data_IF_259978807941
#
_entry.id   IF_259978807941
#
_cell.length_a   1.000
_cell.length_b   1.000
_cell.length_c   1.000
_cell.angle_alpha   90.00
_cell.angle_beta   90.00
_cell.angle_gamma   90.00
#
_symmetry.space_group_name_H-M   'P 1'
#
loop_
_entity.id
_entity.type
_entity.pdbx_description
1 polymer ?
#
# COMPACT_ATOMS: atom_id res chain seq x y z
N UNK A 1 92.21 -51.00 2.15
CA UNK A 1 93.21 -50.29 3.45
C UNK A 1 92.45 -49.11 3.97
N UNK A 2 92.28 -49.49 5.14
CA UNK A 2 91.30 -48.89 6.66
C UNK A 2 91.47 -47.15 6.32
N UNK A 3 91.21 -46.18 6.36
CA UNK A 3 90.83 -45.25 7.56
C UNK A 3 89.42 -44.40 7.69
N UNK A 4 88.87 -44.61 8.62
CA UNK A 4 87.43 -44.12 8.98
C UNK A 4 87.40 -43.16 10.30
N UNK A 5 86.58 -42.02 10.11
CA UNK A 5 85.29 -41.42 10.91
C UNK A 5 86.56 -40.03 11.78
N UNK A 6 85.61 -39.49 12.51
CA UNK A 6 84.18 -39.49 12.77
C UNK A 6 83.60 -38.14 12.42
N UNK A 7 82.12 -38.17 12.31
CA UNK A 7 80.90 -37.78 12.12
C UNK A 7 81.02 -36.24 13.66
N UNK A 8 80.23 -35.40 13.80
CA UNK A 8 79.62 -34.98 15.13
C UNK A 8 78.47 -34.08 15.15
N UNK A 9 77.82 -34.98 15.73
CA UNK A 9 76.10 -34.60 15.61
C UNK A 9 76.47 -33.01 16.51
N UNK A 10 74.77 -31.71 16.55
CA UNK A 10 74.62 -30.84 17.01
C UNK A 10 73.16 -30.40 16.80
N UNK A 11 72.41 -30.60 18.18
CA UNK A 11 71.16 -30.80 17.91
C UNK A 11 70.60 -29.48 17.39
N UNK A 12 69.73 -29.36 16.89
CA UNK A 12 68.78 -28.13 16.63
C UNK A 12 67.69 -27.98 17.68
N UNK A 13 67.99 -26.52 18.22
CA UNK A 13 66.45 -26.34 18.86
C UNK A 13 65.47 -25.15 18.54
N UNK A 14 64.65 -26.34 18.05
CA UNK A 14 63.58 -25.23 17.42
C UNK A 14 62.47 -24.39 18.74
N UNK A 15 62.59 -23.34 17.90
CA UNK A 15 61.93 -21.97 18.71
C UNK A 15 61.03 -21.89 17.98
N UNK A 16 60.03 -21.89 18.52
CA UNK A 16 58.25 -21.65 18.18
C UNK A 16 58.15 -19.76 18.18
N UNK A 17 57.80 -19.42 16.78
CA UNK A 17 57.36 -17.85 16.82
C UNK A 17 55.96 -18.21 16.83
N UNK A 18 55.39 -17.59 17.75
CA UNK A 18 53.91 -17.31 17.72
C UNK A 18 53.31 -15.99 17.38
N UNK A 19 52.89 -16.37 15.81
CA UNK A 19 51.99 -15.26 15.54
C UNK A 19 51.07 -15.00 15.50
N UNK A 20 50.86 -13.68 15.59
CA UNK A 20 49.52 -12.43 16.37
C UNK A 20 49.30 -11.98 14.82
N UNK A 21 47.96 -12.99 14.60
CA UNK A 21 46.86 -12.09 13.93
C UNK A 21 46.09 -10.83 14.11
N UNK A 22 46.54 -10.14 13.81
CA UNK A 22 45.80 -8.72 13.98
C UNK A 22 44.88 -8.94 12.56
N UNK A 23 43.35 -9.61 13.06
CA UNK A 23 42.20 -9.46 12.66
C UNK A 23 41.85 -7.81 12.29
N UNK A 24 42.72 -7.18 11.14
CA UNK A 24 42.14 -5.80 11.08
C UNK A 24 40.37 -6.04 10.15
N UNK A 25 39.60 -5.54 11.10
CA UNK A 25 38.16 -5.25 11.20
C UNK A 25 38.12 -4.29 9.76
N UNK A 26 37.84 -4.86 8.84
CA UNK A 26 37.19 -4.14 7.91
C UNK A 26 36.56 -3.37 8.03
N UNK A 27 36.01 -1.70 8.03
CA UNK A 27 35.45 -1.48 7.81
C UNK A 27 34.06 -1.94 7.41
N UNK A 28 32.87 -2.18 8.60
CA UNK A 28 31.15 -2.99 8.14
C UNK A 28 30.95 -1.98 7.02
N UNK A 29 30.69 -2.15 5.40
CA UNK A 29 29.64 -1.31 4.94
C UNK A 29 28.67 -0.59 6.01
N UNK A 30 28.25 0.41 6.04
CA UNK A 30 26.95 0.87 6.26
C UNK A 30 25.85 0.32 5.63
N UNK A 31 25.23 -0.71 5.98
CA UNK A 31 24.13 -1.32 5.04
C UNK A 31 23.13 0.10 4.43
N UNK A 32 23.06 -0.36 3.20
CA UNK A 32 22.39 0.72 2.19
C UNK A 32 20.91 0.63 2.32
N UNK A 33 20.68 0.74 2.68
CA UNK A 33 18.58 1.17 2.38
C UNK A 33 18.13 1.80 1.12
N UNK A 34 18.19 1.08 -0.22
CA UNK A 34 17.74 2.02 -1.18
C UNK A 34 16.49 1.83 -1.62
N UNK A 35 15.60 3.36 -0.89
CA UNK A 35 14.01 3.02 -1.21
C UNK A 35 14.28 3.99 -2.43
N UNK A 36 14.95 4.05 -2.81
CA UNK A 36 14.97 4.89 -4.25
C UNK A 36 14.30 4.17 -5.62
N UNK A 37 13.31 4.15 -6.06
CA UNK A 37 13.02 3.97 -7.35
C UNK A 37 11.52 3.63 -7.47
N UNK A 38 11.23 2.36 -8.46
CA UNK A 38 10.10 2.47 -8.18
C UNK A 38 9.77 0.64 -7.67
N UNK A 39 8.42 1.07 -7.16
CA UNK A 39 7.94 0.03 -6.39
C UNK A 39 6.31 -0.67 -6.27
N UNK A 40 6.28 -1.56 -6.52
CA UNK A 40 4.35 -2.14 -6.35
C UNK A 40 4.35 -2.63 -5.49
N UNK A 41 3.09 -2.46 -5.13
CA UNK A 41 2.40 -3.29 -3.95
C UNK A 41 2.18 -4.70 -4.12
N UNK A 42 2.23 -6.22 -3.78
CA UNK A 42 2.22 -7.06 -3.28
C UNK A 42 0.72 -7.23 -2.85
N UNK A 43 -0.54 -7.13 -3.74
CA UNK A 43 -2.08 -7.55 -3.19
C UNK A 43 -1.73 -8.33 -2.65
N UNK A 44 -1.32 -9.34 -3.02
CA UNK A 44 -1.25 -10.85 -2.48
C UNK A 44 -0.82 -11.47 -1.01
N UNK A 45 -0.04 -10.80 -0.67
CA UNK A 45 1.07 -10.82 0.46
C UNK A 45 -0.28 -10.13 1.51
N UNK A 46 -0.96 -9.15 1.10
CA UNK A 46 -2.37 -8.42 2.57
C UNK A 46 -2.24 -9.10 3.28
N UNK A 47 -2.28 -8.92 4.74
CA UNK A 47 -2.50 -9.39 5.88
C UNK A 47 -3.28 -8.82 6.68
N UNK A 48 -4.22 -9.37 7.31
CA UNK A 48 -5.14 -8.05 8.54
C UNK A 48 -6.52 -8.71 8.83
N UNK A 49 -7.06 -8.14 9.68
CA UNK A 49 -8.49 -8.00 9.58
C UNK A 49 -9.45 -7.55 8.74
N UNK A 50 -9.43 -7.78 7.44
CA UNK A 50 -10.48 -6.84 6.21
C UNK A 50 -11.52 -7.60 6.80
N UNK A 51 -12.29 -6.40 7.26
CA UNK A 51 -13.76 -6.44 6.88
C UNK A 51 -14.18 -7.11 5.75
N UNK A 52 -15.27 -8.28 5.25
CA UNK A 52 -15.99 -8.06 4.25
C UNK A 52 -16.95 -6.79 4.05
N UNK A 53 -16.83 -6.67 2.83
CA UNK A 53 -18.00 -5.34 2.68
C UNK A 53 -19.49 -5.86 2.18
N UNK A 54 -20.42 -4.60 2.66
CA UNK A 54 -21.67 -5.35 3.19
C UNK A 54 -22.33 -4.73 2.00
N UNK A 55 -23.00 -5.11 1.47
CA UNK A 55 -24.42 -4.25 0.60
C UNK A 55 -25.53 -4.51 0.59
N UNK A 56 -26.03 -3.55 0.78
CA UNK A 56 -27.63 -3.64 0.26
C UNK A 56 -27.77 -2.91 -0.56
N UNK A 57 -29.02 -3.54 -1.45
CA UNK A 57 -29.81 -2.90 -2.74
C UNK A 57 -31.16 -3.19 -2.79
N UNK A 58 -32.04 -2.70 -1.97
CA UNK A 58 -33.45 -3.12 -1.72
C UNK A 58 -34.47 -1.30 -1.99
N UNK A 59 -35.72 -1.92 -2.40
CA UNK A 59 -36.42 -1.22 -2.62
C UNK A 59 -35.88 0.28 -3.37
N UNK A 60 -34.72 0.02 -4.21
CA UNK A 60 -33.96 1.49 -4.60
C UNK A 60 -33.51 2.31 -4.11
N UNK A 61 -33.38 1.43 -3.00
CA UNK A 61 -31.79 2.21 -1.74
C UNK A 61 -30.82 1.31 -2.09
N UNK A 62 -29.50 1.89 -2.22
CA UNK A 62 -28.06 1.43 -1.96
C UNK A 62 -27.56 2.18 -0.90
N UNK A 63 -26.94 1.28 -0.45
CA UNK A 63 -26.41 1.46 0.89
C UNK A 63 -24.96 0.47 0.97
N UNK A 64 -23.82 1.15 1.10
CA UNK A 64 -22.62 0.11 1.03
C UNK A 64 -21.94 0.08 2.61
N UNK A 65 -21.42 -0.54 3.19
CA UNK A 65 -21.02 -0.92 4.48
C UNK A 65 -22.08 0.05 5.24
N UNK A 66 -20.77 1.06 6.13
CA UNK A 66 -22.04 1.80 7.18
C UNK A 66 -21.97 3.38 6.70
N UNK A 67 -22.00 3.43 5.19
CA UNK A 67 -22.30 4.71 5.12
C UNK A 67 -23.82 5.03 4.83
N UNK A 68 -24.73 6.25 4.59
CA UNK A 68 -26.06 6.55 4.01
C UNK A 68 -27.01 5.62 3.30
N UNK A 69 -27.75 5.96 2.95
CA UNK A 69 -28.62 5.38 1.89
C UNK A 69 -28.84 6.51 1.01
N UNK A 70 -28.45 5.88 -0.26
CA UNK A 70 -28.46 6.61 -1.12
C UNK A 70 -29.50 6.04 -2.74
N UNK A 71 -30.32 6.48 -2.89
CA UNK A 71 -31.53 6.41 -4.41
C UNK A 71 -30.71 5.82 -5.24
N UNK A 72 -31.12 4.35 -5.71
CA UNK A 72 -30.44 3.95 -7.44
C UNK A 72 -31.51 4.33 -8.41
N UNK A 73 -31.72 5.62 -8.38
CA UNK A 73 -32.32 6.18 -9.19
C UNK A 73 -31.56 7.07 -10.83
N UNK A 74 -29.97 6.72 -10.68
CA UNK A 74 -29.09 7.36 -11.69
C UNK A 74 -28.56 8.75 -11.63
N UNK A 75 -30.05 9.56 -10.77
CA UNK A 75 -28.96 10.84 -10.74
C UNK A 75 -28.05 11.28 -9.54
N UNK A 76 -27.70 12.20 -9.22
CA UNK A 76 -26.79 12.66 -8.17
C UNK A 76 -27.52 12.96 -6.55
N UNK A 77 -27.42 12.41 -5.49
CA UNK A 77 -27.90 12.75 -4.35
C UNK A 77 -26.64 13.05 -3.54
N UNK A 78 -26.64 14.17 -3.04
CA UNK A 78 -25.68 14.55 -1.68
C UNK A 78 -25.59 13.41 -0.93
N UNK A 79 -24.18 13.02 -0.47
CA UNK A 79 -24.30 12.55 0.48
C UNK A 79 -22.98 13.39 2.05
N UNK A 80 -23.37 12.87 2.73
CA UNK A 80 -22.59 13.26 3.68
C UNK A 80 -22.03 12.33 4.72
N UNK A 81 -20.83 12.86 5.71
CA UNK A 81 -20.01 12.18 6.61
C UNK A 81 -18.71 11.48 5.38
N UNK A 82 -18.58 11.65 4.71
CA UNK A 82 -17.28 11.06 3.96
C UNK A 82 -16.76 12.59 3.47
N UNK A 83 -15.16 12.61 3.40
CA UNK A 83 -14.36 13.50 3.39
C UNK A 83 -13.63 13.16 1.67
N UNK A 84 -14.26 12.79 0.80
CA UNK A 84 -14.05 11.94 -0.49
C UNK A 84 -14.93 12.02 -1.36
N UNK A 85 -16.25 12.07 -1.23
CA UNK A 85 -17.27 12.23 -1.79
C UNK A 85 -18.31 12.73 -1.63
N UNK A 86 -18.78 14.16 -2.19
CA UNK A 86 -19.98 14.88 -1.92
C UNK A 86 -21.29 14.27 -2.42
N UNK A 87 -21.06 14.00 -3.84
CA UNK A 87 -22.44 13.59 -4.56
C UNK A 87 -21.96 12.02 -4.85
N UNK A 88 -23.60 11.27 -5.15
CA UNK A 88 -23.05 10.24 -5.54
C UNK A 88 -24.29 9.57 -6.48
N UNK A 89 -24.14 9.22 -7.57
CA UNK A 89 -25.10 8.92 -8.63
C UNK A 89 -25.23 7.53 -8.98
N UNK A 90 -26.35 6.34 -8.16
CA UNK A 90 -26.31 5.07 -8.59
C UNK A 90 -27.32 4.59 -9.48
N UNK A 91 -26.77 3.61 -10.52
CA UNK A 91 -27.77 3.14 -11.42
C UNK A 91 -27.41 1.74 -11.82
N UNK A 92 -28.88 1.01 -11.65
CA UNK A 92 -29.04 -0.34 -11.92
C UNK A 92 -29.34 -0.59 -13.21
N UNK A 93 -28.22 -1.02 -13.81
CA UNK A 93 -28.24 -1.38 -15.22
C UNK A 93 -28.92 -2.87 -15.54
N UNK A 94 -28.92 -4.02 -14.84
CA UNK A 94 -29.23 -4.85 -14.86
C UNK A 94 -29.33 -6.05 -13.37
N UNK A 95 -29.79 -6.96 -13.29
CA UNK A 95 -29.61 -7.73 -11.97
C UNK A 95 -28.23 -7.98 -11.66
N UNK A 96 -26.98 -8.07 -12.65
CA UNK A 96 -25.57 -8.18 -12.38
C UNK A 96 -24.83 -7.03 -12.75
N UNK A 97 -25.63 -6.00 -12.79
CA UNK A 97 -24.78 -5.27 -13.05
C UNK A 97 -25.11 -3.29 -12.55
N UNK A 98 -24.40 -2.71 -11.72
CA UNK A 98 -24.92 -1.23 -10.93
C UNK A 98 -23.57 -0.44 -11.14
N UNK A 99 -23.57 0.49 -11.44
CA UNK A 99 -22.74 1.48 -11.61
C UNK A 99 -22.95 3.04 -10.62
N UNK A 100 -21.64 2.96 -10.09
CA UNK A 100 -21.48 3.99 -8.96
C UNK A 100 -20.27 5.65 -9.79
N UNK A 101 -21.20 6.74 -9.79
CA UNK A 101 -21.01 8.04 -10.07
C UNK A 101 -20.16 8.65 -8.93
N UNK A 102 -19.45 9.23 -8.45
CA UNK A 102 -18.81 9.82 -7.13
C UNK A 102 -18.72 11.24 -8.15
N UNK A 103 -18.71 12.19 -7.27
CA UNK A 103 -18.37 13.89 -7.70
C UNK A 103 -18.17 14.52 -5.76
N UNK A 104 -16.86 15.54 -6.36
CA UNK A 104 -16.20 16.14 -5.59
C UNK A 104 -16.07 17.56 -5.95
N UNK A 105 -16.93 18.59 -5.10
CA UNK A 105 -16.78 20.37 -5.44
C UNK A 105 -17.40 19.85 -6.96
N UNK A 106 -18.01 19.13 -7.07
CA UNK A 106 -18.67 19.42 -8.73
C UNK A 106 -18.14 18.65 -9.80
N UNK A 107 -16.98 17.79 -9.40
CA UNK A 107 -15.56 17.30 -9.94
C UNK A 107 -16.30 15.58 -10.10
N UNK A 108 -15.85 15.23 -11.36
CA UNK A 108 -15.69 13.89 -11.63
C UNK A 108 -14.34 13.19 -10.98
N UNK A 109 -15.06 12.56 -9.58
CA UNK A 109 -13.75 11.90 -8.58
C UNK A 109 -13.85 10.53 -9.16
N UNK A 110 -14.83 9.50 -9.24
CA UNK A 110 -14.65 8.07 -9.62
C UNK A 110 -15.88 7.83 -9.81
N UNK A 111 -15.58 6.14 -10.69
CA UNK A 111 -16.71 5.91 -11.52
C UNK A 111 -16.69 4.44 -10.80
N UNK A 112 -17.44 3.89 -10.83
CA UNK A 112 -17.02 2.43 -10.36
C UNK A 112 -18.10 1.25 -11.23
N UNK A 113 -17.80 0.18 -11.60
CA UNK A 113 -18.89 -0.88 -11.90
C UNK A 113 -18.57 -1.98 -11.10
N UNK A 114 -19.92 -2.88 -10.41
CA UNK A 114 -20.17 -4.24 -10.17
C UNK A 114 -20.62 -4.90 -10.95
N UNK A 115 -20.10 -5.51 -11.01
CA UNK A 115 -19.92 -6.58 -12.24
C UNK A 115 -19.97 -7.96 -11.23
N UNK A 116 -21.49 -8.74 -10.94
CA UNK A 116 -21.81 -10.04 -10.46
C UNK A 116 -21.97 -11.29 -11.50
N UNK A 117 -20.97 -12.23 -11.65
CA UNK A 117 -21.14 -13.35 -12.17
C UNK A 117 -22.56 -14.23 -12.04
N UNK A 118 -22.63 -14.51 -13.63
CA UNK A 118 -23.62 -15.34 -14.01
C UNK A 118 -24.09 -16.04 -12.61
N UNK A 119 -23.67 -16.92 -11.87
CA UNK A 119 -24.03 -17.72 -10.75
C UNK A 119 -23.97 -17.39 -9.09
N UNK A 120 -23.91 -15.88 -9.19
CA UNK A 120 -24.15 -14.72 -7.81
C UNK A 120 -23.07 -15.12 -7.04
N UNK A 121 -21.61 -15.87 -7.38
CA UNK A 121 -20.55 -16.08 -6.48
C UNK A 121 -19.06 -14.97 -6.45
N UNK A 122 -19.59 -14.48 -7.38
CA UNK A 122 -18.03 -13.36 -7.81
C UNK A 122 -18.99 -12.02 -7.92
N UNK A 123 -18.04 -10.99 -7.03
CA UNK A 123 -18.20 -9.50 -7.38
C UNK A 123 -17.01 -8.94 -8.51
N UNK A 124 -17.34 -8.54 -9.26
CA UNK A 124 -16.23 -7.49 -9.97
C UNK A 124 -15.98 -6.08 -9.46
N UNK A 125 -15.75 -5.34 -9.10
CA UNK A 125 -15.41 -3.62 -9.04
C UNK A 125 -14.49 -2.91 -9.67
N UNK A 126 -14.88 -2.82 -11.02
CA UNK A 126 -13.93 -2.19 -11.73
C UNK A 126 -14.34 -0.11 -10.91
N UNK A 127 -13.16 -0.22 -10.83
CA UNK A 127 -12.67 1.58 -10.34
C UNK A 127 -11.87 2.09 -11.07
N UNK A 128 -12.63 3.56 -11.60
CA UNK A 128 -11.73 4.34 -12.17
C UNK A 128 -11.96 5.91 -11.34
N UNK A 129 -10.63 6.10 -10.60
CA UNK A 129 -10.23 7.80 -10.12
C UNK A 129 -9.75 8.59 -10.68
N UNK A 130 -10.26 9.82 -10.83
CA UNK A 130 -10.15 10.98 -12.00
C UNK A 130 -9.32 11.91 -10.67
N UNK A 131 -8.78 11.87 -9.57
CA UNK A 131 -8.23 12.96 -8.20
C UNK A 131 -6.96 12.89 -8.71
N UNK A 132 -6.34 12.52 -9.19
CA UNK A 132 -4.89 12.97 -9.70
C UNK A 132 -4.38 14.23 -10.05
N UNK A 133 -3.65 14.68 -9.82
CA UNK A 133 -3.39 16.00 -10.36
C UNK A 133 -3.20 16.03 -11.63
N UNK A 134 -2.58 15.06 -12.39
CA UNK A 134 -2.73 14.89 -14.15
C UNK A 134 -3.96 14.71 -14.79
N UNK A 135 -5.27 14.43 -13.50
CA UNK A 135 -6.75 14.50 -14.11
C UNK A 135 -6.86 13.10 -14.83
N UNK A 136 -5.61 12.27 -15.50
CA UNK A 136 -6.01 10.98 -15.97
C UNK A 136 -6.49 10.13 -15.23
N UNK A 137 -7.29 9.05 -15.59
CA UNK A 137 -8.23 7.69 -15.02
C UNK A 137 -6.62 7.31 -14.52
N UNK A 138 -6.64 6.56 -13.16
CA UNK A 138 -6.08 5.77 -12.81
C UNK A 138 -7.27 4.36 -12.18
N UNK A 139 -6.76 3.10 -12.42
CA UNK A 139 -8.07 2.16 -12.52
C UNK A 139 -7.11 0.99 -11.55
N UNK A 140 -8.18 0.78 -10.86
CA UNK A 140 -8.19 -0.81 -10.06
C UNK A 140 -9.37 -1.67 -10.69
N UNK A 141 -9.26 -2.99 -10.37
CA UNK A 141 -9.66 -4.11 -10.11
C UNK A 141 -9.84 -4.88 -8.64
N UNK A 142 -11.04 -5.06 -8.01
CA UNK A 142 -11.25 -5.74 -7.04
C UNK A 142 -12.06 -7.06 -7.47
N UNK A 143 -11.43 -8.45 -6.98
CA UNK A 143 -12.43 -9.39 -6.95
C UNK A 143 -12.83 -9.83 -5.63
N UNK A 144 -14.18 -10.07 -5.77
CA UNK A 144 -14.53 -10.45 -4.42
C UNK A 144 -15.06 -11.59 -4.24
N UNK A 145 -15.37 -12.25 -3.53
CA UNK A 145 -16.65 -13.99 -2.95
C UNK A 145 -17.81 -13.80 -2.37
N UNK A 146 -18.69 -14.17 -2.81
CA UNK A 146 -20.30 -14.12 -1.86
C UNK A 146 -19.65 -14.50 -0.63
N UNK A 147 -20.05 -14.25 0.51
CA UNK A 147 -20.22 -14.74 1.74
C UNK A 147 -22.18 -14.84 2.17
N UNK A 148 -22.07 -16.60 2.08
CA UNK A 148 -23.19 -16.30 2.62
C UNK A 148 -24.28 -16.81 1.31
N UNK A 149 -25.74 -16.87 1.65
CA UNK A 149 -26.53 -17.38 0.29
C UNK A 149 -27.05 -15.87 -0.18
N UNK A 150 -27.66 -16.29 -1.45
CA UNK A 150 -28.23 -15.06 -2.03
C UNK A 150 -29.36 -14.22 -1.21
N UNK A 151 -29.84 -13.23 -0.96
CA UNK A 151 -30.56 -12.88 0.02
C UNK A 151 -31.88 -12.62 -1.17
N UNK A 152 -32.78 -13.48 -1.13
CA UNK A 152 -34.08 -13.47 -1.98
C UNK A 152 -34.87 -12.34 -1.72
N UNK A 153 -35.35 -12.03 -3.60
CA UNK A 153 -35.97 -10.68 -3.43
C UNK A 153 -35.38 -9.74 -3.63
N UNK A 154 -33.96 -9.39 -3.43
CA UNK A 154 -32.83 -8.45 -3.43
C UNK A 154 -32.25 -8.74 -4.65
N UNK A 155 -31.99 -7.15 -4.83
CA UNK A 155 -30.63 -7.37 -6.08
C UNK A 155 -29.68 -8.19 -5.90
N UNK A 156 -28.50 -8.91 -6.70
CA UNK A 156 -27.55 -10.20 -7.00
C UNK A 156 -26.81 -9.02 -5.95
N UNK A 157 -26.47 -8.09 -5.94
CA UNK A 157 -25.51 -6.94 -5.34
C UNK A 157 -25.62 -7.17 -3.60
N UNK A 158 -26.75 -7.28 -3.28
CA UNK A 158 -26.90 -7.56 -1.95
C UNK A 158 -26.48 -8.76 -1.08
N UNK A 159 -25.56 -8.57 -0.23
CA UNK A 159 -24.74 -9.33 0.71
C UNK A 159 -23.65 -8.80 1.36
N UNK A 160 -23.05 -9.88 1.64
CA UNK A 160 -21.35 -9.75 2.35
C UNK A 160 -20.47 -10.24 1.26
N UNK A 161 -19.53 -9.85 0.87
CA UNK A 161 -18.13 -9.74 -0.52
C UNK A 161 -16.99 -9.75 1.03
N UNK A 162 -16.48 -10.85 0.55
CA UNK A 162 -14.83 -10.95 1.20
C UNK A 162 -13.90 -10.73 -0.28
N UNK A 163 -12.77 -9.52 -0.18
CA UNK A 163 -11.92 -9.16 -0.94
C UNK A 163 -11.44 -10.53 -1.27
N UNK A 164 -10.98 -11.35 -2.84
CA UNK A 164 -9.75 -12.32 -2.94
C UNK A 164 -8.82 -11.56 -3.85
N UNK A 165 -9.02 -10.74 -4.67
CA UNK A 165 -7.94 -10.00 -5.28
C UNK A 165 -8.07 -8.76 -5.66
N UNK A 166 -6.83 -7.74 -5.73
CA UNK A 166 -6.56 -6.16 -5.99
C UNK A 166 -5.73 -6.23 -7.07
N UNK A 167 -5.98 -5.73 -8.18
CA UNK A 167 -5.20 -5.41 -8.98
C UNK A 167 -5.22 -3.70 -9.65
N UNK A 168 -4.26 -3.38 -9.84
CA UNK A 168 -4.16 -1.68 -10.02
C UNK A 168 -3.22 -1.43 -11.19
N UNK A 169 -3.76 -0.36 -12.13
CA UNK A 169 -2.92 0.23 -12.62
C UNK A 169 -1.41 0.68 -12.55
N UNK A 170 -0.09 0.11 -13.11
CA UNK A 170 1.06 0.78 -13.13
C UNK A 170 1.04 2.10 -12.86
N UNK A 171 -0.12 2.70 -12.82
CA UNK A 171 0.42 4.45 -12.67
C UNK A 171 0.04 4.72 -11.41
N UNK A 172 -0.23 3.44 -10.42
CA UNK A 172 -0.56 3.50 -9.07
C UNK A 172 0.88 3.13 -8.37
N UNK A 173 1.70 2.93 -9.47
CA UNK A 173 3.34 2.81 -8.27
C UNK A 173 3.66 3.63 -8.00
N UNK A 174 4.36 3.28 -6.68
CA UNK A 174 5.37 4.48 -6.09
C UNK A 174 6.98 4.29 -6.06
N UNK A 175 7.01 5.62 -6.77
CA UNK A 175 8.10 6.32 -6.92
C UNK A 175 8.40 6.83 -5.84
N UNK A 176 9.49 6.60 -5.02
CA UNK A 176 10.23 6.58 -3.76
C UNK A 176 11.55 7.57 -4.17
N UNK A 177 11.83 7.98 -3.55
CA UNK A 177 13.13 9.18 -3.12
C UNK A 177 13.26 9.36 -2.14
N UNK A 178 14.69 9.03 -1.90
CA UNK A 178 15.13 9.44 -0.23
C UNK A 178 16.71 10.51 -0.37
N UNK A 179 16.62 11.78 -0.64
CA UNK A 179 17.82 12.44 -0.58
C UNK A 179 17.95 12.95 0.88
N UNK A 180 19.22 12.63 1.66
CA UNK A 180 19.59 13.12 2.73
C UNK A 180 18.22 13.01 3.90
N UNK A 181 17.86 14.13 3.75
CA UNK A 181 16.39 14.30 4.96
C UNK A 181 15.22 14.54 4.21
N UNK A 182 15.60 14.32 2.76
CA UNK A 182 13.98 14.28 2.17
C UNK A 182 13.83 13.41 1.76
N UNK A 183 12.49 13.01 1.84
CA UNK A 183 11.69 11.78 1.40
C UNK A 183 10.82 11.85 0.28
N UNK A 184 10.61 11.77 -0.57
CA UNK A 184 9.27 11.94 -1.38
C UNK A 184 8.49 10.50 -1.77
N UNK A 185 7.56 10.57 -1.81
CA UNK A 185 6.42 9.47 -2.98
C UNK A 185 5.47 10.09 -3.76
N UNK A 186 5.62 9.80 -4.73
CA UNK A 186 5.01 10.03 -6.04
C UNK A 186 4.62 8.82 -6.79
N UNK A 187 3.57 9.32 -7.80
CA UNK A 187 2.90 7.94 -8.65
C UNK A 187 3.13 8.91 -10.30
N UNK A 188 3.19 8.18 -10.90
CA UNK A 188 2.91 8.94 -12.28
C UNK A 188 2.11 9.89 -12.70
N UNK A 189 0.84 9.76 -12.18
CA UNK A 189 -0.39 10.53 -12.65
C UNK A 189 -0.01 12.14 -11.44
N UNK A 190 0.69 12.04 -10.94
CA UNK A 190 1.27 13.35 -9.72
C UNK A 190 1.26 12.85 -8.53
N UNK A 191 0.30 12.20 -8.02
CA UNK A 191 -0.44 12.03 -6.64
C UNK A 191 1.12 12.01 -5.57
N UNK A 192 0.86 12.59 -4.90
CA UNK A 192 1.75 12.23 -3.92
C UNK A 192 2.21 13.33 -2.94
N UNK A 193 4.18 13.44 -2.37
CA UNK A 193 4.26 14.41 -1.83
C UNK A 193 6.25 14.60 -1.59
N UNK A 194 6.21 15.06 -0.94
CA UNK A 194 7.55 15.67 -1.17
C UNK A 194 8.03 16.30 0.35
N UNK A 195 8.30 15.87 1.17
CA UNK A 195 8.62 15.84 2.93
C UNK A 195 10.24 16.21 3.49
N UNK A 196 10.23 16.83 4.41
CA UNK A 196 11.48 17.13 4.91
C UNK A 196 11.14 16.28 6.33
N UNK A 197 12.16 15.35 6.66
CA UNK A 197 11.93 13.98 7.82
C UNK A 197 12.23 14.82 8.90
N UNK A 198 11.35 14.80 9.90
CA UNK A 198 10.85 15.43 11.42
C UNK A 198 10.41 17.07 11.23
N UNK A 199 10.09 17.66 10.10
CA UNK A 199 9.50 18.62 9.89
C UNK A 199 7.99 18.72 9.66
N UNK A 200 7.03 20.11 9.56
CA UNK A 200 5.92 20.01 10.05
C UNK A 200 5.54 19.13 8.49
N UNK A 201 4.48 18.40 9.14
CA UNK A 201 3.24 17.64 7.39
C UNK A 201 3.37 18.61 6.55
N UNK A 202 3.10 18.15 4.99
CA UNK A 202 2.89 18.57 4.05
C UNK A 202 1.78 17.91 3.44
N UNK A 203 0.72 18.80 2.32
CA UNK A 203 -0.03 18.36 1.96
C UNK A 203 0.21 16.97 0.95
N UNK A 204 -0.57 15.89 0.92
CA UNK A 204 -0.76 15.20 -0.04
C UNK A 204 -1.41 15.53 -1.41
N UNK A 205 -0.33 15.48 -2.54
CA UNK A 205 -1.22 15.90 -4.02
C UNK A 205 -2.01 15.00 -4.85
N UNK A 206 -3.25 15.22 -5.14
CA UNK A 206 -4.39 14.33 -5.62
C UNK A 206 -5.11 13.81 -4.50
N UNK A 207 -4.65 14.20 -3.37
CA UNK A 207 -6.14 13.95 -1.80
C UNK A 207 -7.06 14.83 -2.34
N UNK A 208 -8.57 13.96 -1.98
CA UNK A 208 -9.54 15.11 -1.89
C UNK A 208 -10.17 15.43 -0.55
N UNK A 209 -9.60 14.77 -0.12
CA UNK A 209 -9.72 15.10 1.68
C UNK A 209 -9.48 16.61 2.43
N UNK A 210 -7.73 16.98 1.18
CA UNK A 210 -6.91 17.37 2.06
C UNK A 210 -6.22 16.86 3.13
N UNK A 211 -5.61 15.63 2.60
CA UNK A 211 -4.98 14.64 3.79
C UNK A 211 -3.29 15.31 3.72
N UNK A 212 -2.91 15.13 4.99
CA UNK A 212 -1.50 15.39 5.02
C UNK A 212 -0.22 14.53 5.28
N UNK A 213 0.55 14.47 5.08
CA UNK A 213 1.77 13.79 5.41
C UNK A 213 2.75 14.25 6.26
N UNK A 214 2.75 13.65 7.31
CA UNK A 214 4.05 13.45 8.70
C UNK A 214 5.15 12.58 8.67
N UNK A 215 6.54 12.76 8.25
CA UNK A 215 7.45 11.97 7.57
C UNK A 215 8.20 11.57 9.12
N UNK A 216 8.80 10.77 9.49
CA UNK A 216 9.81 10.42 10.43
C UNK A 216 10.98 8.72 9.76
N UNK A 217 12.31 8.75 10.41
CA UNK A 217 12.92 7.91 9.83
C UNK A 217 13.67 7.57 11.11
N UNK A 218 12.28 6.68 11.83
CA UNK A 218 13.47 6.35 13.46
C UNK A 218 14.79 5.50 13.52
N UNK A 219 14.46 5.13 12.12
CA UNK A 219 15.70 3.66 11.69
C UNK A 219 16.14 4.13 10.26
N UNK A 220 17.39 3.75 10.41
CA UNK A 220 17.93 3.62 8.79
C UNK A 220 17.21 3.27 7.77
N UNK A 221 16.69 2.18 8.09
CA UNK A 221 15.67 1.04 7.22
C UNK A 221 14.36 1.18 7.29
N UNK A 222 13.70 2.36 7.92
CA UNK A 222 12.68 2.71 8.45
C UNK A 222 12.20 3.91 7.90
N UNK A 223 11.22 4.39 7.16
CA UNK A 223 10.52 5.32 6.71
C UNK A 223 9.13 5.36 7.82
N UNK A 224 8.20 6.07 8.58
CA UNK A 224 7.21 6.10 8.91
C UNK A 224 6.35 7.40 8.68
N UNK A 225 5.39 7.13 7.64
CA UNK A 225 4.23 7.99 7.71
C UNK A 225 2.87 8.20 8.40
N UNK A 226 2.72 9.53 9.05
CA UNK A 226 2.07 9.57 9.85
C UNK A 226 0.79 10.19 9.00
N UNK A 227 -0.24 9.74 8.40
CA UNK A 227 -1.63 10.62 7.71
C UNK A 227 -2.23 11.52 8.95
N UNK A 228 -2.56 12.38 8.56
CA UNK A 228 -3.13 13.99 9.48
C UNK A 228 -4.80 13.86 8.09
N UNK A 229 -6.25 14.70 8.42
CA UNK A 229 -6.84 15.29 8.00
C UNK A 229 -6.27 16.81 7.82
N UNK A 230 -7.34 17.44 6.90
CA UNK A 230 -6.46 19.16 6.53
C UNK A 230 -6.23 19.71 7.94
N UNK A 231 -7.73 19.49 9.47
CA UNK A 231 -7.13 19.90 10.44
C UNK A 231 -6.18 19.55 11.00
N UNK A 232 -5.31 18.45 10.59
CA UNK A 232 -4.19 17.99 11.48
C UNK A 232 -3.96 16.88 12.82
N UNK A 233 -5.75 16.09 12.63
CA UNK A 233 -5.96 14.77 13.08
C UNK A 233 -5.25 13.86 13.01
N UNK A 234 -4.27 13.15 13.41
CA UNK A 234 -3.60 11.93 12.71
C UNK A 234 -4.98 11.01 13.02
N UNK A 235 -5.18 10.62 11.56
CA UNK A 235 -5.82 9.39 10.83
C UNK A 235 -5.15 8.21 10.98
N UNK A 236 -4.14 7.68 10.64
CA UNK A 236 -3.42 6.92 10.32
C UNK A 236 -1.85 6.77 10.49
N UNK A 237 -1.30 5.40 10.19
CA UNK A 237 0.21 5.26 10.08
C UNK A 237 0.70 4.27 9.27
N UNK A 238 1.49 4.59 8.34
CA UNK A 238 2.57 3.65 7.41
C UNK A 238 3.72 3.62 8.08
N UNK A 239 4.21 2.38 8.53
CA UNK A 239 5.66 1.99 8.72
C UNK A 239 6.04 1.05 7.37
N UNK A 240 7.11 2.17 6.48
CA UNK A 240 7.69 0.99 5.44
C UNK A 240 9.07 0.52 5.44
N UNK A 241 9.34 -0.22 6.37
CA UNK A 241 10.59 -0.99 6.28
C UNK A 241 11.40 -1.48 4.81
N UNK A 242 12.40 -1.32 4.76
CA UNK A 242 13.49 -1.93 4.02
C UNK A 242 14.12 -3.57 4.36
N UNK A 243 13.76 -3.94 3.81
CA UNK A 243 13.98 -5.93 4.46
C UNK A 243 15.49 -5.73 3.57
N UNK A 244 16.19 -6.64 3.87
CA UNK A 244 17.60 -6.86 3.96
C UNK A 244 18.45 -7.51 2.12
N UNK A 245 17.03 -7.78 2.09
CA UNK A 245 17.20 -8.06 0.13
C UNK A 245 17.26 -6.76 -0.65
N UNK A 246 17.12 -5.50 -0.22
CA UNK A 246 17.17 -4.28 -0.59
C UNK A 246 16.29 -4.16 -2.29
N UNK A 247 15.17 -5.51 -2.03
CA UNK A 247 14.58 -5.23 -3.23
C UNK A 247 12.54 -5.38 -3.12
N UNK A 248 12.17 -5.34 -1.73
CA UNK A 248 11.39 -5.56 -0.36
C UNK A 248 11.41 -4.52 0.41
N UNK A 249 9.89 -4.18 0.49
CA UNK A 249 10.01 -2.78 1.84
C UNK A 249 8.21 -3.68 2.04
N UNK A 250 8.73 -3.69 3.43
CA UNK A 250 7.15 -4.27 4.32
C UNK A 250 6.58 -3.52 4.80
N UNK A 251 5.47 -3.05 4.60
CA UNK A 251 4.44 -1.91 4.78
C UNK A 251 3.45 -2.78 6.05
N UNK A 252 3.49 -1.47 7.10
CA UNK A 252 2.45 -1.73 8.13
C UNK A 252 1.71 -0.49 7.92
N UNK A 253 0.23 -0.99 7.88
CA UNK A 253 -0.64 0.54 7.85
C UNK A 253 -1.11 0.09 9.09
N UNK A 254 -1.21 1.01 10.04
CA UNK A 254 -2.57 1.27 10.76
C UNK A 254 -3.70 2.53 10.85
N UNK A 255 -5.17 2.19 11.15
CA UNK A 255 -5.82 2.88 10.76
C UNK A 255 -6.46 3.34 12.51
N UNK A 256 -6.02 4.66 13.00
CA UNK A 256 -6.06 4.89 14.41
C UNK A 256 -7.24 4.70 14.89
N UNK A 257 -8.12 4.88 14.36
CA UNK A 257 -9.86 5.26 14.75
C UNK A 257 -10.18 3.76 15.08
N UNK A 258 -9.55 3.40 13.83
CA UNK A 258 -10.60 1.63 13.84
C UNK A 258 -9.74 0.90 14.42
N UNK A 259 -8.61 1.17 15.11
CA UNK A 259 -7.94 0.46 15.59
C UNK A 259 -7.17 -1.08 14.47
N UNK A 260 -7.52 -1.06 13.33
CA UNK A 260 -6.77 -2.15 12.67
C UNK A 260 -6.03 -1.85 12.00
N UNK A 261 -5.05 -2.97 11.74
CA UNK A 261 -3.68 -3.36 11.20
C UNK A 261 -3.76 -4.13 9.92
N UNK A 262 -2.74 -3.58 9.08
CA UNK A 262 -3.02 -4.17 7.56
C UNK A 262 -1.25 -4.40 7.84
N UNK A 263 -0.65 -5.55 7.01
CA UNK A 263 0.63 -5.45 6.68
C UNK A 263 0.74 -6.16 5.38
N UNK A 264 1.65 -5.46 4.54
CA UNK A 264 1.78 -5.76 3.11
C UNK A 264 3.41 -5.93 2.53
N UNK A 265 3.85 -6.62 1.59
CA UNK A 265 4.98 -6.42 0.73
C UNK A 265 4.96 -4.97 -0.32
N UNK A 266 5.71 -4.42 -0.79
CA UNK A 266 6.05 -3.55 -1.71
C UNK A 266 7.13 -3.83 -2.32
N UNK A 267 6.99 -4.75 -3.71
CA UNK A 267 8.41 -5.00 -4.21
C UNK A 267 8.95 -4.27 -5.48
N UNK A 268 10.40 -3.97 -5.37
CA UNK A 268 11.21 -3.03 -6.38
C UNK A 268 10.79 -3.69 -7.97
N UNK A 269 10.55 -2.76 -8.67
CA UNK A 269 10.29 -3.31 -10.10
C UNK A 269 11.93 -3.03 -10.83
N UNK A 270 12.00 -3.97 -11.23
CA UNK A 270 13.22 -3.79 -12.37
C UNK A 270 12.86 -3.42 -13.35
N UNK A 271 13.83 -2.20 -13.67
CA UNK A 271 13.84 -1.33 -14.82
C UNK A 271 14.38 -2.44 -15.83
#
# INVERSE_FOLDING_TARGET
MFTSKPTSSRNFFRGSFAALFVCAAAPAATPEYPFDGRWRMDTTSLKGNIKPTTFQLIDGGFKRDDNEIVKADGQFHHVSGSEYVDEQSISIKSGHVVTEVDRVRGKLAYTVEYVISPDGKTLTWHVASYTSPSGKAVTSETVQRRIGPATKGAHLLTGRWERVSVTADSKNDWILKLDGNRFSWRTEVGTGYDAVIGEKSVRIDGDNSGARALITRPRPDTIVETDLTAQGERVAVLSMQMMPDGRTIRGTARTLRKKTSTTFYVRRLTE
#
